data_IF_313984728939
#
_entry.id   IF_313984728939
#
_cell.length_a   1.000
_cell.length_b   1.000
_cell.length_c   1.000
_cell.angle_alpha   90.00
_cell.angle_beta   90.00
_cell.angle_gamma   90.00
#
_symmetry.space_group_name_H-M   'P 1'
#
loop_
_entity.id
_entity.type
_entity.pdbx_description
1 polymer ?
#
# COMPACT_ATOMS: atom_id res chain seq x y z
N UNK A 1 -9.37 6.65 -9.08
CA UNK A 1 -8.50 5.89 -8.18
C UNK A 1 -7.46 5.39 -9.08
N UNK A 2 -6.46 5.55 -8.96
CA UNK A 2 -5.32 4.80 -9.56
C UNK A 2 -4.84 3.80 -9.16
N UNK A 3 -4.72 2.12 -10.12
CA UNK A 3 -3.83 1.33 -9.30
C UNK A 3 -2.10 1.82 -8.87
N UNK A 4 -1.77 1.67 -7.68
CA UNK A 4 -0.62 1.91 -7.38
C UNK A 4 0.68 0.36 -7.56
N UNK A 5 -0.19 -0.80 -7.38
CA UNK A 5 0.43 -1.96 -7.32
C UNK A 5 0.06 -3.39 -6.51
N UNK A 6 0.31 -3.94 -5.82
CA UNK A 6 -0.02 -5.69 -5.21
C UNK A 6 0.53 -5.01 -3.87
N UNK A 7 -0.46 -5.45 -3.29
CA UNK A 7 -0.50 -5.35 -1.67
C UNK A 7 -0.20 -6.91 -1.03
N UNK A 8 1.20 -7.11 -0.88
CA UNK A 8 1.88 -8.52 -0.30
C UNK A 8 1.91 -9.23 0.91
N UNK A 9 1.77 -8.66 1.84
CA UNK A 9 1.02 -9.08 3.39
C UNK A 9 1.60 -8.09 4.20
N UNK A 10 1.62 -8.46 5.36
CA UNK A 10 1.37 -7.59 6.72
C UNK A 10 2.84 -8.36 7.13
N UNK A 11 3.93 -7.41 7.11
CA UNK A 11 4.73 -7.37 8.09
C UNK A 11 5.30 -7.50 9.76
N UNK A 12 5.82 -8.15 10.60
CA UNK A 12 5.48 -8.26 11.38
C UNK A 12 5.62 -7.18 12.21
N UNK A 13 6.03 -5.80 11.69
CA UNK A 13 6.05 -4.61 12.64
C UNK A 13 4.09 -4.57 12.42
N UNK A 14 3.40 -5.02 11.84
CA UNK A 14 2.51 -4.37 11.29
C UNK A 14 2.10 -3.54 10.50
N UNK A 15 3.06 -3.41 9.02
CA UNK A 15 3.22 -2.85 8.20
C UNK A 15 2.81 -2.94 6.84
N UNK A 16 1.55 -2.26 6.68
CA UNK A 16 0.98 -3.19 5.16
C UNK A 16 2.36 -2.91 3.82
N UNK A 17 3.07 -3.51 3.45
CA UNK A 17 3.81 -3.85 2.41
C UNK A 17 3.69 -3.93 0.93
N UNK A 18 3.46 -3.31 0.54
CA UNK A 18 2.87 -2.98 -1.16
C UNK A 18 4.26 -2.91 -1.97
N UNK A 19 4.14 -3.70 -3.52
CA UNK A 19 5.16 -3.43 -4.70
C UNK A 19 4.48 -2.50 -5.45
N UNK A 20 5.00 -1.77 -6.25
CA UNK A 20 4.97 -0.24 -7.02
C UNK A 20 5.49 -0.71 -7.85
N UNK A 21 4.62 0.14 -8.88
CA UNK A 21 5.07 -0.22 -10.60
C UNK A 21 5.96 1.34 -10.86
N UNK A 22 5.33 2.53 -9.72
CA UNK A 22 5.84 3.87 -9.80
C UNK A 22 5.97 4.32 -8.50
N UNK A 23 6.71 5.29 -8.88
CA UNK A 23 6.65 6.10 -7.44
C UNK A 23 5.89 6.84 -7.11
N UNK A 24 5.72 7.02 -5.77
CA UNK A 24 4.66 7.53 -5.24
C UNK A 24 5.22 8.51 -4.27
N UNK A 25 4.13 9.19 -3.56
CA UNK A 25 4.58 10.38 -2.46
C UNK A 25 4.41 9.97 -0.98
N UNK A 26 4.84 9.93 0.06
CA UNK A 26 4.66 9.99 1.24
C UNK A 26 3.52 10.41 1.65
N UNK A 27 2.93 10.27 2.68
CA UNK A 27 1.40 10.55 3.44
C UNK A 27 0.33 10.29 2.47
N UNK A 28 0.41 9.95 1.23
CA UNK A 28 -0.95 9.54 0.56
C UNK A 28 -2.07 8.62 1.50
N UNK A 29 -3.15 8.61 1.19
CA UNK A 29 -3.89 7.78 1.92
C UNK A 29 -3.93 6.72 0.51
N UNK A 30 -4.36 5.18 1.13
CA UNK A 30 -4.76 3.69 0.21
C UNK A 30 -5.61 3.47 0.44
N UNK A 31 -6.06 2.91 -0.89
CA UNK A 31 -7.51 2.64 -0.58
C UNK A 31 -8.04 1.11 -1.36
N UNK A 32 -9.05 0.78 -1.48
CA UNK A 32 -9.25 -0.64 -2.07
C UNK A 32 -9.58 -0.42 -3.18
N UNK A 33 -10.30 -1.24 -3.95
CA UNK A 33 -11.34 -1.10 -5.31
C UNK A 33 -12.06 -0.34 -5.10
N UNK A 34 -12.97 -0.47 -3.83
CA UNK A 34 -14.52 0.09 -3.41
C UNK A 34 -14.13 1.58 -2.90
N UNK A 35 -12.99 2.38 -3.04
CA UNK A 35 -13.02 3.58 -2.52
C UNK A 35 -12.65 3.74 -1.25
N UNK A 36 -12.56 2.22 -0.13
CA UNK A 36 -12.39 2.18 1.17
C UNK A 36 -11.18 2.91 1.99
N UNK A 37 -11.14 3.22 2.73
CA UNK A 37 -9.91 3.92 3.31
C UNK A 37 -8.83 2.80 4.04
N UNK A 38 -7.78 2.38 3.34
CA UNK A 38 -7.49 1.12 3.84
C UNK A 38 -5.70 1.61 4.66
N UNK A 39 -4.63 2.33 4.16
CA UNK A 39 -3.57 2.30 4.89
C UNK A 39 -2.95 3.96 4.84
N UNK A 40 -2.16 4.25 5.43
CA UNK A 40 -1.43 5.76 4.77
C UNK A 40 0.45 5.22 4.42
N UNK A 41 0.71 5.74 3.26
CA UNK A 41 1.61 5.40 3.07
C UNK A 41 3.01 6.56 3.90
N UNK A 42 3.63 5.45 4.61
CA UNK A 42 4.75 5.54 5.42
C UNK A 42 5.71 6.04 4.90
N UNK A 43 6.77 5.27 4.18
CA UNK A 43 7.88 5.36 3.65
C UNK A 43 8.28 4.30 2.12
N UNK A 44 8.71 4.95 1.78
CA UNK A 44 8.87 3.92 0.15
C UNK A 44 10.52 3.75 0.05
N UNK A 45 10.68 2.99 -0.57
CA UNK A 45 11.97 1.72 -0.30
C UNK A 45 12.56 1.14 -1.47
N UNK A 46 13.65 0.88 -1.66
CA UNK A 46 13.91 -0.11 -2.74
C UNK A 46 14.42 0.86 -4.14
N UNK A 47 14.18 0.14 -5.31
CA UNK A 47 14.42 0.65 -6.16
C UNK A 47 13.78 1.66 -6.92
N UNK A 48 13.85 2.57 -7.96
CA UNK A 48 13.29 3.72 -8.35
C UNK A 48 12.20 3.31 -9.06
N UNK A 49 12.50 1.99 -9.93
CA UNK A 49 11.83 1.35 -11.22
C UNK A 49 10.40 0.68 -10.28
N UNK A 50 10.89 -0.49 -9.09
CA UNK A 50 10.13 -1.08 -8.64
C UNK A 50 9.98 -0.64 -7.11
N UNK A 51 9.52 0.37 -6.50
CA UNK A 51 9.68 0.35 -5.28
C UNK A 51 8.82 -0.29 -4.79
N UNK A 52 8.97 -0.83 -2.95
CA UNK A 52 7.89 -0.91 -1.75
C UNK A 52 7.92 0.48 -1.16
N UNK A 53 6.25 0.41 -0.67
CA UNK A 53 5.82 0.89 0.10
C UNK A 53 5.27 0.40 1.60
N UNK A 54 5.86 0.77 2.51
CA UNK A 54 5.92 0.60 3.58
C UNK A 54 4.57 1.14 4.69
N UNK A 55 3.52 0.60 4.64
CA UNK A 55 2.48 1.86 4.63
C UNK A 55 1.94 1.25 6.12
N UNK A 56 0.99 2.32 7.02
CA UNK A 56 0.41 2.19 8.03
C UNK A 56 -1.17 1.61 8.02
N UNK A 57 -1.70 0.35 8.30
CA UNK A 57 -2.83 0.54 8.55
C UNK A 57 -3.87 0.95 9.13
N UNK A 58 -4.69 1.46 8.66
CA UNK A 58 -5.68 2.03 9.43
C UNK A 58 -6.56 2.05 9.86
N UNK A 59 -6.95 0.14 9.79
CA UNK A 59 -8.24 -0.86 10.52
C UNK A 59 -7.59 -1.83 9.92
N UNK A 60 -8.18 -3.35 10.41
CA UNK A 60 -8.14 -4.38 10.23
C UNK A 60 -8.71 -4.83 8.35
N UNK A 61 -9.19 -4.01 8.10
CA UNK A 61 -9.49 -4.20 6.38
C UNK A 61 -8.39 -4.24 5.63
N UNK A 62 -7.43 -3.76 6.37
CA UNK A 62 -6.01 -3.81 5.75
C UNK A 62 -5.44 -5.39 4.96
N UNK A 63 -6.19 -6.18 5.97
CA UNK A 63 -5.70 -7.66 5.53
C UNK A 63 -6.33 -8.04 4.37
N UNK A 64 -7.96 -7.84 4.57
CA UNK A 64 -8.05 -7.79 2.89
C UNK A 64 -8.11 -7.70 1.38
N UNK A 65 -7.22 -7.07 1.54
CA UNK A 65 -6.22 -6.13 0.06
C UNK A 65 -4.95 -6.65 0.33
N UNK A 66 -4.69 -7.75 1.04
CA UNK A 66 -3.69 -8.56 0.63
C UNK A 66 -3.59 -9.42 -0.46
N UNK A 67 -3.10 -9.96 -1.39
CA UNK A 67 -3.18 -10.32 -3.07
C UNK A 67 -3.58 -9.63 -3.78
N UNK A 68 -3.92 -8.57 -3.20
CA UNK A 68 -5.08 -7.36 -4.67
C UNK A 68 -4.33 -6.46 -4.82
N UNK A 69 -4.71 -6.00 -5.89
CA UNK A 69 -3.84 -4.33 -6.19
C UNK A 69 -4.93 -3.19 -5.39
N UNK A 70 -4.43 -2.10 -4.79
CA UNK A 70 -4.64 -1.73 -4.28
C UNK A 70 -4.17 0.13 -4.78
N UNK A 71 -4.89 0.97 -4.28
CA UNK A 71 -5.03 2.52 -5.54
C UNK A 71 -4.92 3.30 -4.15
N UNK A 72 -4.74 4.90 -5.18
CA UNK A 72 -5.01 6.07 -4.51
C UNK A 72 -6.01 6.95 -5.35
#
# INVERSE_FOLDING_TARGET
MKPIGLALHIAKSGRLIIQCEHKITNGKIIFDKRGNKIAKVGEIIGSIDNPYISAIPLNENAKRVIGKKVFI
#
